data_IF_075017426310
#
_entry.id   IF_075017426310
#
_cell.length_a   1.000
_cell.length_b   1.000
_cell.length_c   1.000
_cell.angle_alpha   90.00
_cell.angle_beta   90.00
_cell.angle_gamma   90.00
#
_symmetry.space_group_name_H-M   'P 1'
#
loop_
_entity.id
_entity.type
_entity.pdbx_description
1 polymer ?
#
# COMPACT_ATOMS: atom_id res chain seq x y z
N UNK A 1 28.66 -11.31 52.35
CA UNK A 1 29.44 -10.73 50.83
C UNK A 1 28.83 -11.64 49.70
N UNK A 2 27.51 -12.06 50.20
CA UNK A 2 26.58 -12.70 49.64
C UNK A 2 25.88 -12.02 47.68
N UNK A 3 26.05 -10.78 48.31
CA UNK A 3 24.88 -9.98 47.09
C UNK A 3 26.13 -9.10 45.87
N UNK A 4 27.68 -10.08 45.99
CA UNK A 4 28.85 -9.18 45.45
C UNK A 4 28.26 -9.98 43.87
N UNK A 5 27.95 -11.39 44.02
CA UNK A 5 27.78 -12.16 42.84
C UNK A 5 26.42 -12.05 41.77
N UNK A 6 25.22 -11.52 42.54
CA UNK A 6 24.42 -11.23 42.08
C UNK A 6 24.22 -9.74 41.26
N UNK A 7 25.10 -8.83 41.71
CA UNK A 7 25.79 -7.57 40.88
C UNK A 7 26.58 -7.75 39.84
N UNK A 8 27.47 -8.46 40.03
CA UNK A 8 28.13 -8.84 38.77
C UNK A 8 27.35 -9.35 37.83
N UNK A 9 26.62 -10.56 37.95
CA UNK A 9 25.90 -10.90 37.07
C UNK A 9 25.21 -10.23 36.75
N UNK A 10 24.61 -9.22 37.21
CA UNK A 10 23.42 -7.71 36.66
C UNK A 10 24.35 -6.82 35.18
N UNK A 11 25.64 -6.53 35.80
CA UNK A 11 26.60 -5.96 35.35
C UNK A 11 26.95 -6.72 33.99
N UNK A 12 27.03 -7.57 34.00
CA UNK A 12 27.66 -8.69 33.09
C UNK A 12 26.69 -8.34 31.85
N UNK A 13 25.26 -8.48 32.64
CA UNK A 13 23.79 -8.23 31.51
C UNK A 13 23.84 -7.55 31.23
N UNK A 14 23.62 -6.30 32.01
CA UNK A 14 23.61 -5.07 31.17
C UNK A 14 24.52 -4.55 30.20
N UNK A 15 25.81 -4.85 30.43
CA UNK A 15 27.14 -5.15 29.59
C UNK A 15 26.73 -5.54 28.13
N UNK A 16 26.48 -6.59 28.40
CA UNK A 16 25.75 -7.62 26.93
C UNK A 16 24.50 -7.05 26.53
N UNK A 17 23.80 -6.48 26.98
CA UNK A 17 22.80 -5.61 26.38
C UNK A 17 23.09 -4.73 25.53
N UNK A 18 23.65 -3.93 26.59
CA UNK A 18 24.56 -2.10 25.92
C UNK A 18 25.06 -3.02 24.45
N UNK A 19 26.03 -3.84 25.15
CA UNK A 19 26.97 -4.12 23.45
C UNK A 19 26.06 -4.68 22.19
N UNK A 20 24.87 -5.42 22.01
CA UNK A 20 24.04 -5.72 21.41
C UNK A 20 23.35 -4.35 20.92
N UNK A 21 23.03 -3.51 21.72
CA UNK A 21 22.41 -2.19 21.31
C UNK A 21 22.97 -1.21 20.39
N UNK A 22 24.63 -1.23 20.56
CA UNK A 22 25.30 -0.76 19.63
C UNK A 22 25.52 -1.74 18.35
N UNK A 23 25.58 -2.87 18.15
CA UNK A 23 25.57 -3.94 17.21
C UNK A 23 24.21 -3.38 16.63
N UNK A 24 23.14 -3.07 16.87
CA UNK A 24 21.88 -2.54 15.59
C UNK A 24 22.26 -1.24 15.53
N UNK A 25 22.06 -0.27 16.34
CA UNK A 25 22.35 1.02 16.49
C UNK A 25 23.40 1.52 15.25
N UNK A 26 24.83 0.93 15.25
CA UNK A 26 25.57 1.11 14.28
C UNK A 26 25.87 1.15 12.78
N UNK A 27 25.07 -0.21 12.38
CA UNK A 27 24.41 -0.20 10.63
C UNK A 27 23.33 0.92 10.52
N UNK A 28 22.48 0.88 11.55
CA UNK A 28 21.45 2.02 10.97
C UNK A 28 21.99 3.17 11.28
N UNK A 29 22.79 3.92 11.85
CA UNK A 29 23.50 5.16 11.75
C UNK A 29 23.62 5.15 10.45
N UNK A 30 24.89 4.71 10.05
CA UNK A 30 26.01 4.12 8.98
C UNK A 30 24.10 4.91 7.39
N UNK A 31 23.25 4.01 7.50
CA UNK A 31 22.42 3.78 6.30
C UNK A 31 21.43 5.54 6.51
N UNK A 32 21.59 5.70 8.07
CA UNK A 32 20.38 7.33 8.19
C UNK A 32 21.39 8.28 7.60
N UNK A 33 22.89 8.06 7.72
CA UNK A 33 23.67 9.36 7.35
C UNK A 33 23.57 9.01 5.77
N UNK A 34 23.92 7.71 5.13
CA UNK A 34 23.76 8.37 3.20
C UNK A 34 22.84 9.15 3.36
N UNK A 35 21.78 9.05 3.72
CA UNK A 35 19.76 9.08 3.16
C UNK A 35 20.08 10.92 3.66
N UNK A 36 20.67 11.26 4.65
CA UNK A 36 20.77 12.43 5.03
C UNK A 36 21.98 13.03 3.90
N UNK A 37 22.83 12.42 3.56
CA UNK A 37 23.86 13.28 2.14
C UNK A 37 23.53 13.59 1.58
N UNK A 38 22.51 12.01 0.60
CA UNK A 38 21.56 12.35 -0.46
C UNK A 38 20.48 13.30 -0.22
N UNK A 39 19.96 13.64 0.92
CA UNK A 39 18.68 14.51 1.04
C UNK A 39 19.50 15.95 0.46
N UNK A 40 20.26 16.04 1.10
CA UNK A 40 21.42 17.54 1.22
C UNK A 40 21.66 17.79 0.18
N UNK A 41 22.36 17.10 -0.68
CA UNK A 41 22.29 16.94 -2.10
C UNK A 41 21.16 17.30 -3.17
N UNK A 42 20.34 16.99 -3.05
CA UNK A 42 18.83 16.93 -3.74
C UNK A 42 18.40 18.26 -3.24
N UNK A 43 18.58 18.13 -1.88
CA UNK A 43 17.75 19.43 -1.44
C UNK A 43 18.35 20.86 -1.73
N UNK A 44 19.69 21.34 -2.26
CA UNK A 44 20.40 22.21 -2.59
C UNK A 44 20.10 22.80 -3.87
N UNK A 45 19.47 22.15 -5.08
CA UNK A 45 19.07 22.34 -5.70
C UNK A 45 17.51 23.22 -5.90
N UNK A 46 16.97 23.04 -4.40
CA UNK A 46 15.50 23.50 -4.71
C UNK A 46 15.41 24.70 -4.02
N UNK A 47 14.61 25.95 -4.60
CA UNK A 47 14.39 27.16 -4.08
C UNK A 47 14.16 26.96 -2.73
N UNK A 48 14.68 28.26 -2.12
CA UNK A 48 14.87 27.97 -0.74
C UNK A 48 13.76 27.94 0.31
N UNK A 49 12.83 28.51 -0.06
CA UNK A 49 10.82 28.04 0.76
C UNK A 49 10.97 26.87 0.74
N UNK A 50 11.25 25.88 -0.32
CA UNK A 50 11.00 24.34 -0.76
C UNK A 50 11.74 23.37 -0.05
N UNK A 51 13.69 23.94 0.38
CA UNK A 51 14.28 22.95 0.77
C UNK A 51 13.91 22.29 2.08
N UNK A 52 13.21 22.81 2.64
CA UNK A 52 13.08 21.65 4.27
C UNK A 52 12.18 20.50 3.36
N UNK A 53 11.23 21.01 2.81
CA UNK A 53 10.16 20.17 1.83
C UNK A 53 11.08 18.87 1.48
N UNK A 54 11.81 19.27 0.16
CA UNK A 54 12.74 18.25 -0.69
C UNK A 54 14.05 17.94 0.02
N UNK A 55 14.34 18.06 1.00
CA UNK A 55 14.90 17.19 2.10
C UNK A 55 14.28 16.54 2.59
N UNK A 56 13.62 16.67 2.78
CA UNK A 56 12.70 15.46 3.83
C UNK A 56 11.96 14.56 2.84
N UNK A 57 11.79 15.16 1.60
CA UNK A 57 10.61 13.95 0.52
C UNK A 57 12.48 13.03 0.21
N UNK A 58 13.33 13.41 -0.23
CA UNK A 58 14.47 12.99 -0.69
C UNK A 58 15.02 11.83 0.37
N UNK A 59 15.21 12.00 1.61
CA UNK A 59 15.38 11.42 3.04
C UNK A 59 14.64 10.47 2.68
N UNK A 60 13.02 10.47 3.03
CA UNK A 60 12.24 9.51 3.34
C UNK A 60 12.03 8.42 2.12
N UNK A 61 12.48 9.04 0.85
CA UNK A 61 12.18 8.37 -0.33
C UNK A 61 13.38 7.12 -0.48
N UNK A 62 14.50 8.00 0.47
CA UNK A 62 16.17 6.93 0.08
C UNK A 62 15.69 6.34 1.32
N UNK A 63 15.42 6.39 2.48
CA UNK A 63 14.93 5.22 3.43
C UNK A 63 13.71 4.07 3.32
N UNK A 64 13.18 4.38 2.11
CA UNK A 64 12.02 3.69 1.92
C UNK A 64 12.69 2.70 0.78
N UNK A 65 13.21 2.95 -0.11
CA UNK A 65 14.18 2.36 -0.84
C UNK A 65 15.06 1.28 -0.32
N UNK A 66 16.01 1.37 0.58
CA UNK A 66 16.49 0.89 1.68
C UNK A 66 16.29 -0.07 3.19
N UNK A 67 14.84 0.08 3.13
CA UNK A 67 13.57 -0.70 4.20
C UNK A 67 14.01 -1.93 4.07
N UNK A 68 13.93 -2.39 3.10
CA UNK A 68 13.80 -4.14 2.52
C UNK A 68 15.66 -4.75 2.39
N UNK A 69 16.46 -3.40 2.22
CA UNK A 69 17.71 -3.79 2.26
C UNK A 69 18.63 -4.61 3.15
N UNK A 70 19.03 -5.52 3.14
CA UNK A 70 19.71 -6.49 4.13
C UNK A 70 21.05 -5.83 4.15
N UNK A 71 21.62 -4.98 5.24
CA UNK A 71 22.22 -3.80 5.95
C UNK A 71 23.62 -4.61 7.19
N UNK A 72 22.84 -5.85 7.53
CA UNK A 72 23.59 -6.45 8.51
C UNK A 72 23.95 -8.38 7.89
N UNK A 73 25.25 -8.85 7.71
CA UNK A 73 25.11 -10.12 7.52
C UNK A 73 26.21 -10.73 8.26
N UNK A 74 25.58 -11.32 9.41
CA UNK A 74 26.96 -12.08 10.03
C UNK A 74 27.03 -13.48 9.96
N UNK A 75 28.54 -14.02 10.06
CA UNK A 75 28.25 -15.68 10.28
C UNK A 75 27.11 -16.15 11.27
N UNK A 76 26.47 -16.96 10.77
CA UNK A 76 25.29 -17.71 11.77
C UNK A 76 24.17 -17.26 12.12
N UNK A 77 23.82 -16.18 11.19
CA UNK A 77 22.68 -14.91 11.78
C UNK A 77 21.72 -14.93 9.85
N UNK A 78 20.66 -15.24 9.96
CA UNK A 78 19.93 -14.60 8.57
C UNK A 78 20.06 -13.05 8.57
N UNK A 79 20.62 -12.45 7.14
CA UNK A 79 20.76 -11.41 7.12
C UNK A 79 19.53 -9.74 7.61
N UNK A 80 19.77 -9.34 8.50
CA UNK A 80 18.73 -8.23 8.87
C UNK A 80 18.56 -7.16 8.00
N UNK A 81 17.25 -6.54 8.03
CA UNK A 81 17.17 -5.68 6.77
C UNK A 81 17.14 -4.04 7.67
N UNK A 82 17.51 -3.39 7.46
CA UNK A 82 16.99 -2.15 7.81
C UNK A 82 16.12 -1.98 8.90
N UNK A 83 15.03 -2.42 8.28
CA UNK A 83 14.15 -1.90 9.39
C UNK A 83 13.93 -3.79 10.66
N UNK A 84 14.86 -4.61 10.62
CA UNK A 84 14.82 -5.21 11.51
C UNK A 84 15.35 -5.03 12.59
N UNK A 85 16.73 -4.15 11.91
CA UNK A 85 17.73 -3.77 13.27
C UNK A 85 16.99 -2.66 13.70
N UNK A 86 16.26 -1.93 12.78
CA UNK A 86 15.79 -0.67 13.39
C UNK A 86 14.32 -1.34 14.59
N UNK A 87 13.44 -2.24 14.46
CA UNK A 87 12.94 -2.32 15.27
C UNK A 87 13.52 -3.47 16.29
N UNK A 88 14.70 -3.88 16.30
CA UNK A 88 15.04 -4.26 17.80
C UNK A 88 16.21 -2.99 18.70
N UNK A 89 15.92 -2.14 18.29
CA UNK A 89 16.49 -1.18 19.16
C UNK A 89 15.92 -0.31 20.14
N UNK A 90 16.50 0.06 21.29
CA UNK A 90 15.62 0.50 22.16
C UNK A 90 14.35 1.54 21.52
N UNK A 91 13.34 1.63 22.14
CA UNK A 91 12.19 2.93 21.87
C UNK A 91 12.84 4.03 22.66
N UNK A 92 13.50 5.13 21.74
CA UNK A 92 13.66 6.35 22.23
C UNK A 92 12.27 6.87 21.63
N UNK A 93 11.52 7.55 22.51
CA UNK A 93 9.92 8.17 22.74
C UNK A 93 9.86 9.19 21.54
N UNK A 94 8.56 9.66 21.32
CA UNK A 94 8.45 10.46 20.13
C UNK A 94 9.31 12.32 20.58
N UNK A 95 9.41 12.68 21.46
CA UNK A 95 10.50 13.26 21.84
C UNK A 95 11.94 13.27 21.54
N UNK A 96 12.42 12.25 21.66
CA UNK A 96 13.99 12.13 21.46
C UNK A 96 14.28 11.48 19.90
N UNK A 97 13.38 10.77 19.29
CA UNK A 97 13.45 10.37 17.99
C UNK A 97 12.49 11.22 16.68
N UNK A 98 11.49 12.17 17.14
CA UNK A 98 10.39 12.36 16.92
C UNK A 98 9.63 11.01 15.87
N UNK A 99 8.46 11.76 15.31
CA UNK A 99 7.68 10.72 14.58
C UNK A 99 6.31 11.51 14.42
N UNK A 100 5.04 11.06 14.84
CA UNK A 100 3.37 11.12 14.12
C UNK A 100 2.67 11.18 15.70
N UNK A 101 1.92 12.30 15.45
CA UNK A 101 1.00 11.95 17.21
C UNK A 101 -0.04 12.29 15.79
N UNK A 102 -1.26 11.31 15.93
CA UNK A 102 -2.83 11.24 15.01
C UNK A 102 -3.84 11.51 16.20
N UNK A 103 -4.82 11.73 16.16
CA UNK A 103 -6.09 11.88 17.00
C UNK A 103 -6.97 11.29 15.74
N UNK A 104 -7.78 10.13 15.46
CA UNK A 104 -8.59 9.71 14.33
C UNK A 104 -10.00 9.47 15.60
N UNK A 105 -10.52 10.03 14.63
CA UNK A 105 -12.34 10.19 15.50
C UNK A 105 -13.05 8.70 14.58
N UNK A 106 -13.03 7.98 14.90
CA UNK A 106 -14.28 6.32 14.47
C UNK A 106 -15.39 7.15 13.86
N UNK A 107 -15.95 7.17 12.31
CA UNK A 107 -16.89 7.53 11.93
C UNK A 107 -18.30 6.66 11.97
N UNK A 108 -19.08 7.29 13.23
CA UNK A 108 -19.93 6.54 13.55
C UNK A 108 -21.49 7.00 12.78
N UNK A 109 -21.14 8.71 11.72
CA UNK A 109 -22.73 8.61 10.94
C UNK A 109 -22.78 7.78 10.25
N UNK A 110 -21.88 7.43 9.47
CA UNK A 110 -22.17 6.11 8.70
C UNK A 110 -22.49 4.33 8.70
N UNK A 111 -22.14 4.55 10.62
CA UNK A 111 -22.70 3.27 11.27
C UNK A 111 -23.99 3.24 11.56
N UNK A 112 -24.96 4.48 11.63
CA UNK A 112 -25.83 4.88 12.25
C UNK A 112 -26.89 4.69 11.38
N UNK A 113 -26.36 5.34 9.62
CA UNK A 113 -27.02 5.39 8.63
C UNK A 113 -27.17 3.86 8.24
N UNK A 114 -25.73 2.98 7.85
CA UNK A 114 -26.25 1.66 7.67
C UNK A 114 -27.02 0.77 8.50
N UNK A 115 -27.35 1.42 9.56
CA UNK A 115 -28.45 0.18 10.54
C UNK A 115 -29.68 0.69 10.58
N UNK A 116 -29.76 2.55 9.71
CA UNK A 116 -31.28 2.87 9.77
C UNK A 116 -32.15 1.85 8.70
N UNK A 117 -33.60 1.86 8.85
CA UNK A 117 -34.53 1.32 8.06
C UNK A 117 -34.56 2.15 6.32
N UNK A 118 -34.10 3.52 6.44
CA UNK A 118 -34.52 4.64 5.55
C UNK A 118 -33.12 5.37 5.07
N UNK A 119 -32.15 4.64 5.10
CA UNK A 119 -30.26 5.63 4.47
C UNK A 119 -31.14 7.15 4.03
N UNK A 120 -32.11 7.10 3.08
CA UNK A 120 -32.38 8.25 2.17
C UNK A 120 -33.38 9.21 3.20
N UNK A 121 -33.39 9.13 4.10
CA UNK A 121 -35.05 9.95 4.68
C UNK A 121 -33.95 11.12 5.42
N UNK A 122 -34.69 12.46 4.80
CA UNK A 122 -34.00 13.65 5.35
C UNK A 122 -33.83 14.18 6.31
N UNK A 123 -34.73 13.68 7.00
CA UNK A 123 -34.96 14.00 8.50
C UNK A 123 -34.01 13.14 9.26
N UNK A 124 -33.09 11.63 8.83
CA UNK A 124 -32.04 11.50 9.41
C UNK A 124 -30.66 12.23 9.01
N UNK A 125 -30.86 12.43 7.64
CA UNK A 125 -30.12 12.97 7.23
C UNK A 125 -29.57 13.95 8.03
N UNK A 126 -30.62 15.31 7.80
CA UNK A 126 -30.22 16.29 9.26
C UNK A 126 -30.14 16.22 10.32
N UNK A 127 -30.62 15.49 11.22
CA UNK A 127 -29.88 15.13 12.52
C UNK A 127 -28.64 14.39 12.49
N UNK A 128 -28.28 13.46 11.76
CA UNK A 128 -26.81 12.99 11.42
C UNK A 128 -25.66 14.42 11.04
N UNK A 129 -26.30 15.18 10.30
CA UNK A 129 -25.70 16.11 9.85
C UNK A 129 -25.19 17.18 10.95
N UNK A 130 -26.21 17.14 11.85
CA UNK A 130 -26.50 18.54 12.97
C UNK A 130 -25.23 17.62 14.28
N UNK A 131 -25.90 17.07 13.94
CA UNK A 131 -24.32 15.75 15.30
C UNK A 131 -23.06 16.33 15.39
N UNK A 132 -22.66 15.81 13.97
CA UNK A 132 -21.35 16.25 13.32
C UNK A 132 -20.92 17.43 13.28
N UNK A 133 -21.66 18.43 13.46
CA UNK A 133 -21.31 19.71 13.53
C UNK A 133 -21.38 20.25 14.76
N UNK A 134 -22.35 19.44 15.61
CA UNK A 134 -21.73 19.88 17.53
C UNK A 134 -21.09 18.82 17.68
N UNK A 135 -20.22 17.72 17.35
CA UNK A 135 -18.91 17.11 17.69
C UNK A 135 -17.89 18.12 18.01
N UNK A 136 -17.95 18.82 16.68
CA UNK A 136 -16.68 19.54 16.57
C UNK A 136 -16.47 20.36 18.12
N UNK A 137 -17.84 21.09 18.66
CA UNK A 137 -17.80 21.89 19.95
C UNK A 137 -17.82 21.32 21.33
N UNK A 138 -18.30 19.78 21.46
CA UNK A 138 -18.86 19.52 22.36
C UNK A 138 -17.77 18.35 22.80
N UNK A 139 -17.22 17.86 23.64
CA UNK A 139 -16.88 16.15 24.71
C UNK A 139 -17.71 15.28 24.49
N UNK A 140 -19.06 15.30 24.09
CA UNK A 140 -19.97 14.02 23.89
C UNK A 140 -19.91 13.59 22.82
N UNK A 141 -20.00 12.38 23.38
CA UNK A 141 -20.24 11.32 22.12
C UNK A 141 -20.88 11.45 20.90
N UNK A 142 -21.17 10.33 19.77
CA UNK A 142 -21.67 10.85 18.81
C UNK A 142 -23.32 10.72 18.68
N UNK A 143 -23.20 9.25 19.55
CA UNK A 143 -24.47 8.73 19.54
C UNK A 143 -25.76 9.70 20.38
N UNK A 144 -25.01 10.02 21.45
CA UNK A 144 -26.12 11.35 22.49
C UNK A 144 -26.08 12.39 21.42
N UNK A 145 -25.04 13.16 20.76
CA UNK A 145 -25.60 14.10 19.90
C UNK A 145 -26.39 14.03 18.46
N UNK A 146 -26.59 12.74 18.30
CA UNK A 146 -27.09 12.48 16.92
C UNK A 146 -28.93 12.10 18.05
N UNK A 147 -28.83 11.85 18.89
CA UNK A 147 -30.37 11.27 19.70
C UNK A 147 -30.90 12.91 20.16
N UNK A 148 -29.96 13.80 20.49
CA UNK A 148 -30.38 15.26 20.78
C UNK A 148 -30.92 15.88 19.28
N UNK A 149 -30.00 15.67 18.66
CA UNK A 149 -30.49 16.23 17.13
C UNK A 149 -31.16 15.89 16.70
N UNK A 150 -31.84 14.51 16.49
CA UNK A 150 -32.88 13.61 16.22
C UNK A 150 -34.26 14.05 17.03
N UNK A 151 -34.83 13.90 18.05
CA UNK A 151 -35.49 14.89 19.07
C UNK A 151 -35.95 16.40 18.64
N UNK A 152 -34.60 17.43 18.05
CA UNK A 152 -34.79 18.64 17.70
C UNK A 152 -35.88 18.26 16.62
N UNK A 153 -35.07 17.71 15.54
CA UNK A 153 -35.49 17.69 14.28
C UNK A 153 -37.01 16.89 13.71
N UNK A 154 -36.94 15.50 14.35
CA UNK A 154 -37.90 14.69 13.91
C UNK A 154 -39.32 15.36 14.47
N UNK A 155 -39.56 15.88 15.04
CA UNK A 155 -41.12 16.79 15.41
C UNK A 155 -42.22 16.19 16.20
N UNK A 156 -41.84 14.95 16.96
CA UNK A 156 -42.15 13.82 17.45
C UNK A 156 -42.40 12.65 16.83
N UNK A 157 -42.04 12.14 15.49
CA UNK A 157 -41.67 11.16 15.04
C UNK A 157 -40.94 10.47 16.24
N UNK A 158 -40.65 9.24 16.45
CA UNK A 158 -40.01 8.23 17.40
C UNK A 158 -38.40 7.63 16.88
N UNK A 159 -37.69 7.49 17.56
CA UNK A 159 -36.43 7.36 17.21
C UNK A 159 -36.23 5.48 16.69
N UNK A 160 -37.20 4.87 17.05
CA UNK A 160 -37.40 3.62 16.56
C UNK A 160 -38.05 3.27 15.12
N UNK A 161 -38.89 4.35 14.73
CA UNK A 161 -39.33 4.35 13.21
C UNK A 161 -38.69 4.52 12.15
N UNK A 162 -37.10 5.18 12.30
CA UNK A 162 -36.22 4.96 11.22
C UNK A 162 -35.42 3.86 11.27
N UNK A 163 -35.50 3.19 12.66
CA UNK A 163 -34.59 1.91 13.19
C UNK A 163 -35.16 0.70 12.58
N UNK A 164 -36.81 0.77 12.47
CA UNK A 164 -37.62 -1.08 12.32
C UNK A 164 -37.71 -0.64 10.62
N UNK A 165 -37.56 -2.27 10.40
CA UNK A 165 -36.94 -3.47 11.10
C UNK A 165 -35.50 -4.05 10.76
N UNK A 166 -34.08 -2.59 10.04
CA UNK A 166 -33.36 -3.00 10.03
C UNK A 166 -32.38 -3.32 11.29
N UNK A 167 -32.95 -2.31 12.68
CA UNK A 167 -31.65 -2.47 13.88
C UNK A 167 -32.43 -4.00 14.38
N UNK A 168 -31.85 -4.83 14.51
CA UNK A 168 -32.10 -6.16 15.56
C UNK A 168 -32.50 -5.45 17.18
N UNK A 169 -33.31 -6.15 17.54
CA UNK A 169 -34.16 -5.74 19.28
C UNK A 169 -34.83 -4.29 19.05
N UNK A 170 -35.06 -3.83 18.10
CA UNK A 170 -35.84 -2.39 18.18
C UNK A 170 -37.24 -2.68 17.15
N UNK A 171 -38.64 -2.78 17.92
CA UNK A 171 -39.99 -2.42 17.36
C UNK A 171 -40.14 -0.91 17.30
N UNK A 172 -41.38 -0.36 16.97
CA UNK A 172 -41.79 0.46 16.72
C UNK A 172 -42.94 1.12 18.23
N UNK A 173 -42.96 0.12 19.21
CA UNK A 173 -43.02 0.32 20.55
C UNK A 173 -42.09 0.71 21.69
N UNK A 174 -40.46 0.62 20.54
CA UNK A 174 -39.39 0.73 22.08
C UNK A 174 -39.41 2.42 22.50
N UNK A 175 -38.54 2.58 23.10
CA UNK A 175 -38.67 4.00 23.37
C UNK A 175 -37.31 4.77 23.05
N UNK A 176 -37.41 6.33 22.67
CA UNK A 176 -36.38 6.48 22.27
C UNK A 176 -34.69 5.98 23.03
N UNK A 177 -34.86 6.34 24.02
CA UNK A 177 -34.27 6.31 25.15
C UNK A 177 -33.73 4.67 24.93
N UNK A 178 -34.19 3.71 24.75
CA UNK A 178 -33.74 2.07 24.37
C UNK A 178 -32.83 2.11 22.88
N UNK A 179 -33.70 2.69 22.00
CA UNK A 179 -33.10 2.84 21.02
C UNK A 179 -31.64 3.94 20.69
N UNK A 180 -31.61 4.67 21.44
CA UNK A 180 -30.26 5.22 21.84
C UNK A 180 -29.05 4.33 22.36
N UNK A 181 -29.18 3.75 23.62
CA UNK A 181 -28.91 2.36 23.93
C UNK A 181 -28.46 1.38 23.61
N UNK A 182 -29.08 1.36 22.15
CA UNK A 182 -28.84 0.13 21.74
C UNK A 182 -27.86 0.35 20.26
N UNK A 183 -28.17 1.73 19.75
CA UNK A 183 -27.14 2.32 19.03
C UNK A 183 -25.96 2.59 19.70
N UNK A 184 -25.98 2.85 20.84
CA UNK A 184 -24.70 3.21 21.77
C UNK A 184 -23.82 1.73 21.86
N UNK A 185 -24.31 1.01 22.17
CA UNK A 185 -23.62 -0.37 22.36
C UNK A 185 -23.18 -1.15 20.44
N UNK A 186 -24.09 -0.51 19.95
CA UNK A 186 -23.41 -0.83 18.47
C UNK A 186 -22.32 -0.35 18.18
N UNK A 187 -22.20 1.38 18.56
CA UNK A 187 -20.65 1.97 18.62
C UNK A 187 -19.89 1.69 19.34
N UNK A 188 -19.99 1.38 20.58
CA UNK A 188 -18.98 1.15 21.55
C UNK A 188 -18.22 -0.47 20.90
N UNK A 189 -19.13 -1.39 20.29
CA UNK A 189 -18.68 -2.79 19.64
C UNK A 189 -17.51 -2.43 18.12
N UNK A 190 -18.51 -1.36 17.31
CA UNK A 190 -17.55 -0.76 16.03
C UNK A 190 -16.20 -0.50 16.28
N UNK A 191 -16.26 0.94 17.65
CA UNK A 191 -15.11 1.61 18.21
C UNK A 191 -13.99 0.62 18.53
N UNK A 192 -14.22 -0.59 19.15
CA UNK A 192 -13.64 -1.90 19.81
C UNK A 192 -12.63 -2.54 18.52
N UNK A 193 -13.81 -2.87 17.50
CA UNK A 193 -13.47 -3.96 16.47
C UNK A 193 -12.00 -2.36 15.22
N UNK A 194 -12.79 -1.27 15.78
CA UNK A 194 -11.81 -0.04 14.90
C UNK A 194 -10.76 0.15 15.53
N UNK A 195 -10.85 -0.25 16.53
CA UNK A 195 -9.12 0.11 17.49
C UNK A 195 -8.40 -1.37 17.58
N UNK A 196 -8.61 -2.37 17.41
CA UNK A 196 -7.61 -4.01 17.58
C UNK A 196 -8.06 -4.15 15.81
N UNK A 197 -8.49 -3.80 14.63
CA UNK A 197 -8.39 -3.51 13.74
C UNK A 197 -6.53 -2.18 12.95
N UNK A 198 -6.80 -1.35 13.87
CA UNK A 198 -5.91 -0.39 13.66
C UNK A 198 -4.36 -0.92 14.37
N UNK A 199 -4.62 -1.82 15.48
CA UNK A 199 -3.48 -2.21 16.53
C UNK A 199 -2.76 -2.81 15.49
N UNK A 200 -3.89 -4.20 14.71
CA UNK A 200 -3.33 -5.10 13.98
C UNK A 200 -2.07 -4.39 12.68
N UNK A 201 -2.81 -3.25 11.95
CA UNK A 201 -2.27 -2.40 10.90
C UNK A 201 -0.87 -1.91 11.38
N UNK A 202 -1.26 -1.19 12.24
CA UNK A 202 0.01 -0.41 12.69
C UNK A 202 1.30 -1.56 13.13
N UNK A 203 1.44 -2.93 13.69
CA UNK A 203 2.33 -3.70 13.78
C UNK A 203 2.69 -4.39 12.38
N UNK A 204 2.02 -4.09 11.51
CA UNK A 204 2.74 -4.44 10.11
C UNK A 204 3.30 -3.02 9.32
N UNK A 205 3.38 -1.93 9.91
CA UNK A 205 4.35 -0.91 9.73
C UNK A 205 5.55 -0.91 9.85
N UNK A 206 5.92 -1.94 11.07
CA UNK A 206 7.27 -2.31 11.37
C UNK A 206 7.82 -0.50 12.58
N UNK A 207 6.84 -0.05 12.88
CA UNK A 207 7.18 0.47 13.46
C UNK A 207 7.62 0.17 15.24
N UNK A 208 9.04 0.76 15.81
CA UNK A 208 8.96 0.32 16.98
C UNK A 208 8.11 1.01 18.49
N UNK A 209 7.19 -0.17 18.80
CA UNK A 209 6.74 0.06 20.14
C UNK A 209 5.47 1.30 19.82
N UNK A 210 4.39 1.02 18.87
CA UNK A 210 3.09 2.04 19.00
C UNK A 210 2.86 1.79 20.11
N UNK A 211 2.27 3.19 20.63
CA UNK A 211 1.08 3.83 21.54
C UNK A 211 -0.01 3.77 20.88
N UNK A 212 -0.80 3.26 21.38
CA UNK A 212 -2.19 3.54 21.17
C UNK A 212 -2.98 3.74 22.34
N UNK A 213 -4.11 4.56 22.18
CA UNK A 213 -4.78 4.66 23.50
C UNK A 213 -6.31 4.73 22.96
N UNK A 214 -7.32 4.25 23.57
CA UNK A 214 -8.90 4.55 23.25
C UNK A 214 -9.38 5.37 24.15
N UNK A 215 -9.90 6.55 23.64
CA UNK A 215 -11.00 7.05 24.57
C UNK A 215 -12.15 6.65 24.21
N UNK A 216 -13.20 5.86 25.20
CA UNK A 216 -14.44 4.98 24.27
C UNK A 216 -15.52 6.40 25.13
N UNK A 217 -15.38 7.24 25.45
CA UNK A 217 -16.32 8.29 25.91
C UNK A 217 -16.57 9.53 25.24
N UNK A 218 -15.29 9.72 24.22
CA UNK A 218 -15.47 9.99 22.51
C UNK A 218 -15.61 9.66 21.64
N UNK A 219 -15.28 8.49 21.77
CA UNK A 219 -15.26 7.55 20.23
C UNK A 219 -14.20 7.80 19.62
N UNK A 220 -12.84 8.25 20.09
CA UNK A 220 -11.72 8.51 19.94
C UNK A 220 -10.39 7.73 19.96
N UNK A 221 -9.79 8.23 19.12
CA UNK A 221 -8.05 7.00 19.17
C UNK A 221 -6.92 7.89 18.82
N UNK A 222 -6.08 7.69 19.96
CA UNK A 222 -5.14 8.44 19.74
C UNK A 222 -3.98 7.48 19.40
N UNK A 223 -2.99 7.78 18.49
CA UNK A 223 -2.17 7.07 18.13
C UNK A 223 -0.76 8.05 18.20
N UNK A 224 0.52 7.50 18.48
CA UNK A 224 1.42 8.08 18.42
C UNK A 224 2.54 6.69 17.96
N UNK A 225 2.92 7.52 17.03
CA UNK A 225 3.94 6.43 15.93
C UNK A 225 5.85 6.66 16.14
N UNK A 226 6.21 6.54 17.18
CA UNK A 226 7.75 6.99 17.22
C UNK A 226 8.88 6.46 16.11
N UNK A 227 9.90 6.99 15.59
CA UNK A 227 10.53 7.12 14.71
C UNK A 227 10.22 6.81 13.05
N UNK A 228 8.63 7.04 13.18
CA UNK A 228 8.39 7.40 11.61
C UNK A 228 9.09 8.15 10.92
N UNK A 229 9.78 7.44 9.32
CA UNK A 229 10.29 8.60 8.55
C UNK A 229 9.36 9.24 8.01
N UNK A 230 8.65 7.80 7.18
CA UNK A 230 7.74 9.19 6.27
C UNK A 230 5.57 9.06 6.84
N UNK A 231 5.99 10.11 7.35
CA UNK A 231 4.46 10.21 7.75
C UNK A 231 3.14 10.35 7.05
N UNK A 232 3.31 10.64 6.14
CA UNK A 232 2.18 10.74 4.76
C UNK A 232 2.12 9.22 4.25
N UNK A 233 2.95 8.51 4.32
CA UNK A 233 2.61 7.26 4.00
C UNK A 233 1.70 6.61 5.39
N UNK A 234 2.40 6.79 6.65
CA UNK A 234 1.37 6.24 8.06
C UNK A 234 0.58 6.82 8.38
N UNK A 235 -0.12 8.14 7.83
CA UNK A 235 -1.73 8.63 7.33
C UNK A 235 -2.38 7.63 6.65
N UNK A 236 -1.64 7.71 4.99
CA UNK A 236 -2.33 6.81 4.12
C UNK A 236 -2.76 5.28 4.97
N UNK A 237 -1.66 4.66 5.70
CA UNK A 237 -2.07 3.48 5.89
C UNK A 237 -2.92 3.15 7.24
N UNK A 238 -3.73 4.48 7.64
CA UNK A 238 -4.28 4.54 8.88
C UNK A 238 -5.62 4.91 8.31
N UNK A 239 -5.46 5.93 7.13
CA UNK A 239 -6.82 5.82 6.90
C UNK A 239 -7.70 5.40 5.82
N UNK A 240 -6.33 4.28 5.20
CA UNK A 240 -7.00 3.38 4.12
C UNK A 240 -8.03 2.77 5.16
N UNK A 241 -9.06 2.78 4.24
CA UNK A 241 -10.76 1.64 4.48
C UNK A 241 -10.02 0.03 4.26
N UNK A 242 -9.86 -0.81 4.71
CA UNK A 242 -9.43 -2.55 3.94
C UNK A 242 -11.61 -2.45 3.35
N UNK A 243 -11.56 -2.15 2.83
CA UNK A 243 -12.77 -2.37 1.79
C UNK A 243 -12.23 -3.94 0.79
N UNK A 244 -12.76 -4.81 1.46
CA UNK A 244 -12.55 -6.44 0.68
C UNK A 244 -13.31 -6.97 -0.20
N UNK A 245 -12.96 -6.02 -1.30
CA UNK A 245 -13.81 -6.70 -2.81
C UNK A 245 -13.33 -8.17 -2.98
N UNK A 246 -14.08 -8.83 -3.71
CA UNK A 246 -13.81 -9.84 -4.59
C UNK A 246 -14.89 -9.42 -5.95
N UNK A 247 -13.36 -9.83 -7.23
CA UNK A 247 -13.32 -9.94 -8.00
C UNK A 247 -13.20 -10.58 -8.80
N UNK A 248 -13.65 -11.23 -10.49
CA UNK A 248 -13.44 -11.94 -11.10
C UNK A 248 -12.40 -11.72 -11.50
N UNK A 249 -11.12 -12.56 -12.09
CA UNK A 249 -10.30 -12.13 -12.71
C UNK A 249 -10.17 -13.27 -13.82
N UNK A 250 -9.21 -12.51 -14.86
CA UNK A 250 -8.78 -13.29 -15.99
C UNK A 250 -7.39 -14.07 -15.92
N UNK A 251 -7.22 -14.81 -16.34
CA UNK A 251 -5.66 -16.04 -16.57
C UNK A 251 -5.16 -15.66 -17.40
N UNK A 252 -4.14 -15.77 -17.59
CA UNK A 252 -3.34 -16.22 -18.90
C UNK A 252 -3.78 -17.14 -19.95
N UNK A 253 -4.00 -18.29 -19.01
CA UNK A 253 -4.45 -18.81 -20.00
C UNK A 253 -6.56 -19.20 -20.79
N UNK A 254 -6.52 -18.10 -20.12
CA UNK A 254 -8.22 -17.44 -20.42
C UNK A 254 -8.07 -17.42 -21.95
N UNK A 255 -9.08 -17.28 -22.83
CA UNK A 255 -9.50 -17.51 -24.39
C UNK A 255 -8.11 -16.16 -24.69
N UNK A 256 -8.01 -15.61 -25.50
CA UNK A 256 -7.96 -14.75 -26.28
C UNK A 256 -6.28 -13.41 -25.18
N UNK A 257 -6.62 -14.00 -23.99
CA UNK A 257 -5.62 -13.53 -23.32
C UNK A 257 -4.18 -13.25 -23.43
N UNK A 258 -3.67 -14.04 -23.83
CA UNK A 258 -2.33 -14.90 -24.30
C UNK A 258 -2.41 -13.98 -25.56
N UNK A 259 -3.16 -14.01 -26.72
CA UNK A 259 -3.02 -13.67 -27.67
C UNK A 259 -3.21 -12.12 -27.87
N UNK A 260 -3.93 -11.53 -26.66
CA UNK A 260 -3.43 -9.92 -26.88
C UNK A 260 -2.46 -9.58 -25.93
N UNK A 261 -1.60 -10.32 -25.57
CA UNK A 261 -0.23 -9.20 -24.68
C UNK A 261 0.22 -9.88 -26.10
N UNK A 262 0.53 -10.75 -26.66
CA UNK A 262 1.66 -10.69 -27.95
C UNK A 262 1.43 -9.36 -28.75
N UNK A 263 -0.01 -9.55 -29.15
CA UNK A 263 -0.53 -8.42 -29.95
C UNK A 263 0.02 -7.16 -28.94
N UNK A 264 -0.54 -6.51 -27.95
CA UNK A 264 -0.23 -5.68 -26.82
C UNK A 264 1.76 -5.53 -27.23
N UNK A 265 2.26 -6.48 -27.20
CA UNK A 265 4.00 -6.04 -27.51
C UNK A 265 3.91 -5.52 -28.87
N UNK A 266 3.79 -6.33 -29.78
CA UNK A 266 4.06 -6.24 -31.46
C UNK A 266 3.82 -4.41 -31.73
N UNK A 267 1.82 -3.99 -31.33
CA UNK A 267 1.63 -2.87 -31.20
C UNK A 267 2.36 -1.80 -30.63
N UNK A 268 3.25 -2.29 -29.46
CA UNK A 268 3.98 -1.21 -28.83
C UNK A 268 5.22 -1.64 -29.68
N UNK A 269 5.82 -2.09 -30.26
CA UNK A 269 7.04 -2.32 -30.84
C UNK A 269 7.52 -1.28 -31.73
N UNK A 270 5.59 -1.45 -32.79
CA UNK A 270 4.86 -0.44 -33.97
C UNK A 270 5.29 1.28 -33.66
N UNK A 271 4.70 1.82 -32.40
CA UNK A 271 4.27 2.69 -31.88
C UNK A 271 5.94 3.28 -31.06
N UNK A 272 6.48 2.64 -30.16
CA UNK A 272 7.45 3.44 -29.42
C UNK A 272 9.09 2.98 -30.39
N UNK A 273 8.76 2.93 -31.64
CA UNK A 273 9.71 2.87 -32.72
C UNK A 273 10.64 4.09 -32.65
N UNK A 274 11.98 3.74 -31.76
CA UNK A 274 12.85 4.37 -31.45
C UNK A 274 13.63 3.88 -32.49
N UNK A 275 14.47 4.72 -33.47
CA UNK A 275 15.06 4.11 -34.60
C UNK A 275 15.89 3.22 -34.23
N UNK A 276 16.62 2.39 -33.45
CA UNK A 276 17.87 2.43 -32.77
C UNK A 276 17.76 0.99 -32.11
N UNK A 277 17.12 -0.12 -32.63
CA UNK A 277 17.67 -1.26 -32.45
C UNK A 277 17.57 -2.06 -33.45
N UNK A 278 18.76 -2.96 -33.38
CA UNK A 278 19.37 -3.36 -34.31
C UNK A 278 18.25 -5.20 -35.35
N UNK A 279 17.88 -4.99 -36.20
CA UNK A 279 17.66 -6.22 -36.82
C UNK A 279 18.04 -7.15 -37.37
N UNK A 280 18.10 -8.12 -36.86
CA UNK A 280 18.86 -9.83 -37.20
C UNK A 280 18.53 -9.75 -39.02
N UNK A 281 19.91 -9.98 -39.74
CA UNK A 281 19.69 -10.04 -40.82
C UNK A 281 19.65 -11.59 -41.26
N UNK A 282 18.54 -11.89 -40.91
CA UNK A 282 18.17 -13.77 -41.54
C UNK A 282 19.10 -14.05 -42.90
N UNK A 283 18.79 -13.49 -43.95
CA UNK A 283 19.29 -13.76 -45.52
C UNK A 283 19.79 -12.46 -46.35
N UNK A 284 20.89 -12.48 -46.82
CA UNK A 284 21.37 -11.43 -48.04
C UNK A 284 21.45 -12.78 -48.57
N UNK A 285 20.32 -11.89 -49.88
CA UNK A 285 20.91 -12.59 -51.26
C UNK A 285 21.09 -11.24 -52.39
N UNK A 286 22.22 -11.40 -53.07
CA UNK A 286 22.55 -11.00 -53.94
C UNK A 286 22.83 -11.18 -55.30
N UNK A 287 21.78 -10.57 -56.37
CA UNK A 287 21.58 -10.83 -57.37
C UNK A 287 22.55 -10.20 -58.29
N UNK A 288 23.52 -10.72 -59.18
CA UNK A 288 24.57 -10.43 -60.25
C UNK A 288 23.85 -9.69 -61.24
N UNK A 289 24.16 -9.17 -62.34
CA UNK A 289 24.39 -8.41 -63.82
C UNK A 289 24.47 -9.59 -64.32
N UNK A 290 23.61 -9.99 -65.63
CA UNK A 290 23.84 -11.06 -66.45
C UNK A 290 24.08 -9.87 -67.79
N UNK A 291 24.95 -10.50 -68.54
CA UNK A 291 25.64 -9.65 -70.05
C UNK A 291 24.56 -9.94 -70.98
N UNK A 292 24.75 -9.12 -71.91
CA UNK A 292 23.76 -9.65 -73.39
C UNK A 292 24.26 -10.98 -73.86
N UNK A 293 24.97 -12.31 -73.39
CA UNK A 293 25.16 -13.23 -73.68
C UNK A 293 24.59 -14.40 -72.30
N UNK A 294 23.96 -13.53 -71.55
CA UNK A 294 23.64 -14.10 -70.42
C UNK A 294 24.78 -15.30 -69.64
N UNK A 295 25.63 -14.30 -69.51
CA UNK A 295 26.26 -14.72 -68.55
C UNK A 295 26.82 -13.68 -67.29
N UNK A 296 26.79 -14.50 -66.48
CA UNK A 296 26.51 -13.94 -65.14
C UNK A 296 28.18 -12.93 -64.49
N UNK A 297 27.78 -11.56 -64.62
CA UNK A 297 28.87 -10.56 -64.15
C UNK A 297 29.35 -10.73 -62.98
N UNK A 298 30.86 -10.05 -62.32
CA UNK A 298 30.92 -10.07 -61.27
C UNK A 298 30.39 -8.73 -61.06
N UNK A 299 29.69 -7.98 -61.67
CA UNK A 299 29.02 -6.39 -60.78
C UNK A 299 27.29 -6.97 -60.43
N UNK A 300 27.29 -6.79 -58.86
CA UNK A 300 25.94 -6.66 -58.40
C UNK A 300 24.94 -5.82 -58.46
N UNK A 301 23.67 -6.51 -58.74
CA UNK A 301 22.77 -5.90 -59.53
C UNK A 301 21.97 -5.20 -58.67
N UNK A 302 21.60 -6.02 -57.37
CA UNK A 302 20.91 -6.06 -56.41
C UNK A 302 21.18 -6.62 -55.03
N UNK A 303 21.16 -6.35 -54.32
CA UNK A 303 21.27 -7.09 -52.95
C UNK A 303 19.66 -6.87 -52.22
N UNK A 304 19.48 -7.50 -51.59
CA UNK A 304 18.40 -8.08 -50.96
C UNK A 304 18.30 -8.43 -49.74
N UNK A 305 17.92 -7.84 -48.70
CA UNK A 305 18.09 -8.10 -47.25
C UNK A 305 16.90 -8.23 -46.67
N UNK A 306 16.73 -9.69 -46.39
CA UNK A 306 15.20 -10.11 -45.70
C UNK A 306 15.71 -10.35 -44.14
N UNK A 307 14.55 -9.54 -43.25
CA UNK A 307 15.08 -8.92 -42.04
C UNK A 307 14.25 -9.57 -41.15
N UNK A 308 14.27 -10.73 -39.97
CA UNK A 308 13.32 -11.41 -39.11
C UNK A 308 13.52 -10.81 -38.14
N UNK A 309 11.87 -10.38 -38.25
CA UNK A 309 11.45 -9.40 -36.57
C UNK A 309 11.39 -10.72 -35.57
N UNK A 310 11.91 -10.58 -33.93
CA UNK A 310 12.17 -11.12 -33.06
C UNK A 310 10.58 -11.22 -32.40
N UNK A 311 10.03 -12.58 -32.67
CA UNK A 311 8.47 -12.22 -32.36
C UNK A 311 8.67 -12.50 -30.66
N UNK A 312 9.88 -12.56 -29.62
CA UNK A 312 9.37 -12.43 -28.39
C UNK A 312 10.53 -11.57 -28.14
N UNK A 313 10.58 -10.29 -27.81
CA UNK A 313 11.15 -9.33 -27.86
C UNK A 313 10.89 -7.85 -27.83
N UNK A 314 9.30 -7.21 -28.03
CA UNK A 314 8.98 -5.98 -28.01
C UNK A 314 9.02 -5.43 -26.62
N UNK A 315 9.03 -3.99 -26.43
CA UNK A 315 8.81 -2.94 -25.62
C UNK A 315 8.58 -3.34 -24.27
N UNK A 316 7.10 -4.56 -24.07
CA UNK A 316 6.59 -5.12 -22.79
C UNK A 316 7.24 -6.64 -22.71
N UNK A 317 7.35 -6.91 -23.22
CA UNK A 317 8.24 -8.54 -23.19
C UNK A 317 9.86 -8.55 -22.32
N UNK A 318 10.21 -6.90 -22.87
CA UNK A 318 11.10 -6.51 -22.35
C UNK A 318 11.47 -6.05 -21.12
N UNK A 319 10.13 -5.86 -19.86
CA UNK A 319 10.04 -5.65 -18.62
C UNK A 319 8.79 -6.53 -17.92
N UNK A 320 8.32 -7.18 -18.41
CA UNK A 320 7.58 -8.05 -18.10
C UNK A 320 7.49 -9.54 -18.81
N UNK A 321 7.31 -10.62 -17.89
CA UNK A 321 7.70 -11.82 -17.96
C UNK A 321 6.08 -12.49 -18.11
N UNK A 322 5.61 -13.00 -19.29
CA UNK A 322 4.44 -13.85 -18.98
C UNK A 322 4.34 -14.77 -17.71
N UNK A 323 3.29 -14.92 -17.07
CA UNK A 323 3.07 -16.11 -15.95
C UNK A 323 1.98 -16.57 -15.87
N UNK A 324 1.71 -17.87 -16.13
CA UNK A 324 0.26 -18.28 -16.05
C UNK A 324 0.12 -18.31 -14.52
N UNK A 325 0.31 -17.95 -13.82
CA UNK A 325 0.78 -18.60 -11.81
C UNK A 325 -0.90 -18.02 -11.14
N UNK A 326 -2.43 -18.76 -11.63
CA UNK A 326 -3.27 -17.92 -11.20
C UNK A 326 -3.98 -17.16 -11.76
N UNK A 327 -4.45 -15.63 -11.15
CA UNK A 327 -5.20 -14.17 -11.54
C UNK A 327 -3.39 -13.61 -11.77
N UNK A 328 -2.68 -14.22 -11.91
CA UNK A 328 -0.99 -13.09 -12.93
C UNK A 328 -1.56 -13.49 -13.89
N UNK A 329 -1.19 -12.61 -14.70
CA UNK A 329 -0.58 -12.27 -16.38
C UNK A 329 0.63 -12.29 -16.37
N UNK A 330 1.11 -11.63 -15.71
CA UNK A 330 3.04 -12.10 -15.99
C UNK A 330 3.38 -10.84 -14.52
N UNK A 331 5.04 -10.95 -14.36
CA UNK A 331 5.95 -10.66 -13.44
C UNK A 331 6.63 -9.82 -14.10
N UNK A 332 6.73 -8.52 -13.54
CA UNK A 332 8.00 -7.78 -13.86
C UNK A 332 8.52 -6.93 -12.79
N UNK A 333 9.51 -6.37 -12.71
CA UNK A 333 10.63 -5.67 -11.59
C UNK A 333 9.81 -4.59 -11.04
N UNK A 334 10.44 -4.44 -10.05
CA UNK A 334 9.38 -3.17 -9.15
C UNK A 334 9.54 -1.47 -9.70
N UNK A 335 10.73 -1.59 -9.92
CA UNK A 335 10.96 -0.30 -10.55
C UNK A 335 10.33 0.05 -12.21
N UNK A 336 10.24 -0.75 -12.43
CA UNK A 336 9.40 -1.19 -14.27
C UNK A 336 7.74 -1.31 -13.85
N UNK A 337 7.23 -1.47 -12.82
CA UNK A 337 5.79 -1.63 -12.65
C UNK A 337 4.98 -0.02 -13.59
N UNK A 338 5.40 1.03 -12.84
CA UNK A 338 4.76 2.52 -13.63
C UNK A 338 4.42 2.09 -15.15
N UNK A 339 6.14 1.58 -15.87
CA UNK A 339 5.95 1.55 -17.04
C UNK A 339 5.36 0.72 -17.82
N UNK A 340 5.48 -0.30 -17.18
CA UNK A 340 4.34 -1.90 -17.35
C UNK A 340 2.80 -1.50 -17.55
N UNK A 341 2.55 -0.72 -16.51
CA UNK A 341 1.18 -0.08 -16.57
C UNK A 341 0.65 0.92 -17.69
N UNK A 342 1.74 1.84 -17.40
CA UNK A 342 1.38 2.82 -18.82
C UNK A 342 1.33 2.06 -20.28
N UNK A 343 1.98 1.39 -20.50
CA UNK A 343 2.29 0.36 -21.69
C UNK A 343 0.62 -0.42 -21.78
N UNK A 344 0.00 -0.89 -20.93
CA UNK A 344 -1.31 -1.95 -20.83
C UNK A 344 -2.81 -0.93 -20.80
N UNK A 345 -2.09 0.80 -20.35
CA UNK A 345 -3.32 1.70 -20.15
C UNK A 345 -3.57 2.49 -21.28
N UNK A 346 -2.44 2.51 -22.31
CA UNK A 346 -2.38 2.77 -23.13
C UNK A 346 -4.18 2.25 -24.28
N UNK A 347 -4.59 3.72 -24.49
CA UNK A 347 -5.75 3.26 -25.60
C UNK A 347 -6.09 2.33 -26.23
N UNK A 348 -4.92 2.40 -27.64
CA UNK A 348 -4.35 1.30 -28.72
C UNK A 348 -4.21 0.05 -28.21
N UNK A 349 -3.78 0.03 -27.06
CA UNK A 349 -2.98 -1.38 -26.33
C UNK A 349 -4.84 -1.52 -25.61
N UNK A 350 -5.58 -1.05 -25.08
CA UNK A 350 -6.22 -1.73 -23.84
C UNK A 350 -7.36 -2.16 -24.98
N UNK A 351 -7.22 -1.38 -25.96
CA UNK A 351 -8.40 -2.15 -27.24
C UNK A 351 -8.40 -3.76 -27.54
N UNK A 352 -7.52 -4.06 -27.09
CA UNK A 352 -7.15 -5.66 -27.87
C UNK A 352 -7.40 -6.70 -26.78
N UNK A 353 -8.18 -6.09 -25.64
CA UNK A 353 -7.95 -6.94 -24.51
C UNK A 353 -9.73 -6.31 -24.35
N UNK A 354 -10.71 -7.24 -23.52
CA UNK A 354 -11.82 -7.74 -23.52
C UNK A 354 -12.17 -6.37 -22.42
N UNK A 355 -13.51 -5.76 -22.80
CA UNK A 355 -13.87 -4.56 -22.46
C UNK A 355 -13.97 -3.91 -20.94
N UNK A 356 -14.33 -5.38 -19.96
CA UNK A 356 -14.35 -5.19 -18.75
C UNK A 356 -13.21 -5.64 -18.18
N UNK A 357 -11.79 -5.76 -18.77
CA UNK A 357 -10.59 -6.06 -17.94
C UNK A 357 -10.21 -5.03 -17.72
N UNK A 358 -9.43 -5.04 -16.23
CA UNK A 358 -8.65 -3.89 -15.50
C UNK A 358 -7.22 -4.48 -15.27
N UNK A 359 -6.22 -3.51 -15.73
CA UNK A 359 -5.04 -4.03 -15.12
C UNK A 359 -4.55 -3.66 -13.82
N UNK A 360 -4.42 -4.03 -13.05
CA UNK A 360 -3.66 -3.86 -11.45
C UNK A 360 -2.48 -4.27 -11.25
N UNK A 361 -1.53 -4.04 -10.68
CA UNK A 361 -0.41 -4.31 -9.80
C UNK A 361 -0.21 -4.97 -9.05
N UNK A 362 0.49 -6.01 -8.43
CA UNK A 362 0.43 -6.38 -6.62
C UNK A 362 2.28 -6.50 -6.90
N UNK A 363 2.24 -6.27 -5.53
CA UNK A 363 3.68 -6.46 -4.62
C UNK A 363 4.03 -7.71 -4.45
N UNK A 364 4.44 -8.56 -5.13
CA UNK A 364 4.56 -10.21 -4.59
C UNK A 364 5.28 -10.15 -3.40
N UNK A 365 4.96 -11.14 -2.62
CA UNK A 365 5.82 -11.19 -1.29
C UNK A 365 6.81 -12.32 -1.92
N UNK A 366 8.15 -12.03 -1.43
CA UNK A 366 9.26 -13.48 -1.50
C UNK A 366 8.78 -14.36 -0.57
N UNK A 367 9.05 -15.78 -1.70
CA UNK A 367 8.71 -17.12 -0.99
C UNK A 367 9.44 -17.85 0.28
N UNK A 368 10.19 -17.06 1.51
CA UNK A 368 10.71 -17.64 2.20
C UNK A 368 10.36 -17.54 4.26
N UNK A 369 9.35 -18.82 4.05
CA UNK A 369 9.79 -20.01 5.01
C UNK A 369 8.55 -20.18 5.39
N UNK A 370 9.10 -21.95 5.52
CA UNK A 370 8.10 -22.48 6.01
C UNK A 370 7.92 -23.03 7.63
N UNK A 371 7.23 -22.47 8.13
CA UNK A 371 6.90 -22.80 9.78
C UNK A 371 5.37 -22.88 9.33
N UNK A 372 5.16 -24.64 9.61
CA UNK A 372 3.61 -24.94 10.41
C UNK A 372 2.81 -24.20 11.57
N UNK A 373 1.92 -23.87 10.99
CA UNK A 373 0.71 -23.07 11.61
C UNK A 373 0.15 -22.90 10.73
N UNK A 374 -1.48 -23.93 10.39
CA UNK A 374 -2.47 -23.16 9.61
C UNK A 374 -2.53 -21.67 9.31
N UNK A 375 -1.87 -21.35 8.52
CA UNK A 375 -1.63 -19.77 8.06
C UNK A 375 -3.35 -19.39 7.40
N UNK A 376 -4.04 -18.93 7.79
CA UNK A 376 -5.73 -18.34 7.87
C UNK A 376 -4.58 -17.43 6.29
N UNK A 377 -5.13 -16.87 4.88
CA UNK A 377 -4.18 -16.29 3.78
C UNK A 377 -5.50 -15.09 3.71
N UNK A 378 -4.94 -13.80 4.29
CA UNK A 378 -5.60 -12.42 4.43
C UNK A 378 -4.53 -11.63 3.47
N UNK A 379 -4.54 -11.42 2.64
CA UNK A 379 -3.86 -10.43 1.59
C UNK A 379 -3.84 -10.71 0.07
N UNK A 380 -5.17 -10.63 -0.34
CA UNK A 380 -5.32 -10.96 -1.57
C UNK A 380 -4.92 -9.41 -2.33
N UNK A 381 -4.67 -9.41 -3.45
CA UNK A 381 -4.65 -8.31 -4.26
C UNK A 381 -4.53 -8.63 -5.95
N UNK A 382 -5.47 -8.68 -6.51
CA UNK A 382 -5.33 -9.58 -7.93
C UNK A 382 -4.61 -8.25 -8.96
#
# INVERSE_FOLDING_TARGET
MQGKGVIRFFLIALALVSLVQFLFMLPTRKVEKRADDYAKRISANAPADEQAAAYKAARTGFLDSMSSETVLKLPLIPGLSYQDLKSNQVALGLDLKGGMSVVLQVDLRDLIRSLSNNAEDPTLAQALEKASNSLANTQLDYVTLFGRSWREIANGRKLADAFTPSLEGVSYETSDGEVERILRDKANQTVSLTFGLLKERIDKLGVVQPNISLDASRDLITVELPGIDNPQRARNFLQAAAALEFWDTYRLNDAGIDQALLNADQRLSTVLRDSTKSRTVATIDTTFVTDSLGNISTEIAKIDTVYQDDVFGGPLFSILTPSGGGAVVGVAERNQRNQVMAYLTREDIRSLFPKDVRFCGQKTQSPTKPRGKKRRCTNYMQ
#
